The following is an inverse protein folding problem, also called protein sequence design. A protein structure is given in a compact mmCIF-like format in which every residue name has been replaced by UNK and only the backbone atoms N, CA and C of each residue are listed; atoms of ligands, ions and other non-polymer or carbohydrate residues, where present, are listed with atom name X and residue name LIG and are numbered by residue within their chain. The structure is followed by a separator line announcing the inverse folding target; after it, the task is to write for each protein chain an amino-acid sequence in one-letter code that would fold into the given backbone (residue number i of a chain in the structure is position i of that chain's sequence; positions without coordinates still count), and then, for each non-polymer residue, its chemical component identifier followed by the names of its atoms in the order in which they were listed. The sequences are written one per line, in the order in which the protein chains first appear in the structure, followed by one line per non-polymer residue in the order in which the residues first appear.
data_IF_347830673751
#
_entry.id   IF_347830673751
#
_cell.length_a   1.000
_cell.length_b   1.000
_cell.length_c   1.000
_cell.angle_alpha   90.00
_cell.angle_beta   90.00
_cell.angle_gamma   90.00
#
_symmetry.space_group_name_H-M   'P 1'
#
loop_
_entity.id
_entity.type
_entity.pdbx_description
1 polymer ?
#
# COMPACT_ATOMS: atom_id res chain seq x y z
N UNK A 1 23.48 -3.16 19.76
CA UNK A 1 21.95 -2.82 19.66
C UNK A 1 21.28 -3.12 20.06
N UNK A 2 20.21 -2.82 20.68
CA UNK A 2 19.41 -3.57 21.83
C UNK A 2 17.95 -3.63 21.19
N UNK A 3 17.62 -3.44 19.64
CA UNK A 3 16.78 -4.36 19.02
C UNK A 3 17.51 -4.96 17.66
N UNK A 4 16.97 -6.04 17.27
CA UNK A 4 17.83 -7.17 15.95
C UNK A 4 17.11 -6.38 14.79
N UNK A 5 15.74 -5.78 15.06
CA UNK A 5 15.11 -5.47 13.69
C UNK A 5 14.40 -3.87 13.97
N UNK A 6 13.97 -2.86 13.29
CA UNK A 6 13.56 -1.95 13.03
C UNK A 6 12.85 -1.28 11.95
N UNK A 7 12.12 -0.60 11.61
CA UNK A 7 11.26 -0.31 10.75
C UNK A 7 11.49 1.29 10.83
N UNK A 8 10.87 2.09 9.84
CA UNK A 8 10.98 3.45 9.60
C UNK A 8 9.60 3.83 10.46
N UNK A 9 9.95 4.96 11.31
CA UNK A 9 8.75 5.72 12.11
C UNK A 9 7.34 5.72 11.09
N UNK A 10 6.06 5.41 11.63
CA UNK A 10 5.14 6.04 11.00
C UNK A 10 3.98 6.30 12.11
N UNK A 11 3.43 7.34 12.10
CA UNK A 11 2.81 7.91 13.41
C UNK A 11 3.46 8.42 14.69
N UNK A 12 4.85 8.68 14.16
CA UNK A 12 5.25 9.12 14.92
C UNK A 12 5.78 7.92 16.11
N UNK A 13 6.13 6.33 16.28
CA UNK A 13 6.42 5.93 16.74
C UNK A 13 6.84 5.18 15.19
N UNK A 14 8.48 4.07 15.51
CA UNK A 14 9.29 3.12 15.40
C UNK A 14 8.77 1.82 15.89
N UNK A 15 8.49 0.87 14.86
CA UNK A 15 8.16 -0.85 15.11
C UNK A 15 9.74 -1.49 15.33
N UNK A 16 9.89 -1.81 16.23
CA UNK A 16 11.47 -2.54 16.38
C UNK A 16 11.16 -4.14 16.97
N UNK A 17 12.06 -4.91 16.81
CA UNK A 17 11.86 -5.86 17.32
C UNK A 17 12.91 -6.74 17.91
N UNK A 18 12.86 -7.35 18.70
CA UNK A 18 13.55 -8.53 19.98
C UNK A 18 13.82 -9.82 20.09
N UNK A 19 14.72 -11.00 19.86
CA UNK A 19 13.63 -12.08 19.91
C UNK A 19 13.07 -12.86 22.05
N UNK A 20 14.18 -11.56 23.04
CA UNK A 20 13.44 -11.84 23.60
C UNK A 20 11.98 -10.81 24.30
N UNK A 21 12.35 -9.93 23.29
CA UNK A 21 10.92 -8.68 24.07
C UNK A 21 9.95 -8.89 23.15
N UNK A 22 10.12 -9.60 21.50
CA UNK A 22 9.44 -9.44 20.70
C UNK A 22 9.07 -8.09 19.78
N UNK A 23 7.96 -8.26 19.41
CA UNK A 23 7.78 -6.44 18.48
C UNK A 23 7.55 -5.93 19.56
N UNK A 24 7.53 -4.45 19.07
CA UNK A 24 7.05 -3.41 20.63
C UNK A 24 7.72 -1.87 19.19
N UNK A 25 6.68 -1.09 20.48
CA UNK A 25 7.05 0.84 19.94
C UNK A 25 7.87 1.28 20.51
N UNK A 26 8.54 2.33 19.94
CA UNK A 26 9.79 3.08 20.35
C UNK A 26 9.17 4.16 19.96
N UNK A 27 9.07 5.80 20.60
CA UNK A 27 9.08 7.45 20.30
C UNK A 27 10.49 7.50 20.02
N UNK A 28 10.40 8.88 19.22
CA UNK A 28 11.38 9.31 18.75
C UNK A 28 12.43 9.60 20.02
N UNK A 29 12.51 9.38 20.99
CA UNK A 29 13.19 9.50 22.47
C UNK A 29 13.45 8.31 22.47
N UNK A 30 13.22 6.94 22.01
CA UNK A 30 13.98 6.15 21.85
C UNK A 30 13.21 4.96 23.28
N UNK A 31 12.39 5.70 23.75
CA UNK A 31 11.64 5.18 24.55
C UNK A 31 10.60 3.94 24.56
N UNK A 32 10.26 2.77 24.53
CA UNK A 32 9.50 2.13 24.57
C UNK A 32 8.04 2.06 25.39
N UNK A 33 7.08 2.11 24.48
CA UNK A 33 5.79 2.38 24.37
C UNK A 33 4.52 1.45 24.51
N UNK A 34 5.00 0.57 23.80
CA UNK A 34 4.09 -1.09 24.22
C UNK A 34 4.92 -2.09 23.68
N UNK A 35 5.07 -3.07 23.99
CA UNK A 35 5.57 -4.56 23.92
C UNK A 35 5.54 -5.89 24.27
N UNK A 36 6.13 -7.02 23.46
CA UNK A 36 5.64 -8.29 24.42
C UNK A 36 4.65 -8.83 23.11
N UNK A 37 4.85 -8.10 22.00
CA UNK A 37 4.24 -8.53 21.20
C UNK A 37 4.66 -9.89 20.21
N UNK A 38 4.01 -10.53 19.39
CA UNK A 38 4.45 -12.18 18.47
C UNK A 38 5.02 -11.51 17.70
N UNK A 39 3.96 -10.81 16.83
CA UNK A 39 4.27 -9.97 15.80
C UNK A 39 3.10 -8.53 15.37
N UNK A 40 3.98 -7.59 15.07
CA UNK A 40 3.18 -5.87 14.92
C UNK A 40 3.14 -5.64 13.89
N UNK A 41 2.48 -4.93 12.92
CA UNK A 41 2.60 -3.78 12.16
C UNK A 41 2.46 -2.50 12.60
N UNK A 42 3.11 -1.66 11.51
CA UNK A 42 3.31 0.00 12.15
C UNK A 42 2.08 0.53 12.31
N UNK A 43 2.32 1.39 12.91
CA UNK A 43 1.08 2.60 13.22
C UNK A 43 0.83 3.01 12.28
N UNK A 44 -0.73 2.83 11.66
CA UNK A 44 -1.19 3.98 10.45
C UNK A 44 -2.52 4.73 11.04
N UNK A 45 -2.66 5.71 10.74
CA UNK A 45 -3.96 6.49 11.55
C UNK A 45 -4.11 6.33 12.48
N UNK A 46 -3.14 5.82 13.57
CA UNK A 46 -3.60 5.95 15.24
C UNK A 46 -3.53 4.44 15.78
N UNK A 47 -3.45 3.32 14.55
CA UNK A 47 -3.86 1.84 14.84
C UNK A 47 -2.87 1.40 14.33
N UNK A 48 -2.33 0.05 15.25
CA UNK A 48 -1.25 -0.73 15.15
C UNK A 48 -1.29 -2.38 15.34
N UNK A 49 -1.63 -3.05 14.32
CA UNK A 49 -2.46 -4.85 14.56
C UNK A 49 -1.30 -5.56 15.49
N UNK A 50 -1.25 -6.72 16.27
CA UNK A 50 -0.39 -7.12 17.24
C UNK A 50 -1.19 -8.91 16.99
N UNK A 51 -0.09 -9.38 17.07
CA UNK A 51 -0.80 -10.89 16.85
C UNK A 51 -0.64 -11.76 18.14
N UNK A 52 -0.91 -11.73 19.31
CA UNK A 52 -1.11 -12.29 20.56
C UNK A 52 0.34 -11.76 21.32
N UNK A 53 0.40 -12.33 22.50
CA UNK A 53 1.52 -11.84 23.88
C UNK A 53 2.40 -12.53 23.65
N UNK A 54 3.96 -12.86 23.75
CA UNK A 54 4.81 -14.03 23.94
C UNK A 54 4.81 -14.43 25.12
N UNK A 55 4.07 -13.54 26.74
CA UNK A 55 3.91 -14.44 27.22
C UNK A 55 2.74 -15.59 27.44
N UNK A 56 1.89 -15.37 26.37
CA UNK A 56 0.30 -16.11 26.09
C UNK A 56 0.97 -17.67 25.36
N UNK A 57 2.15 -17.38 24.29
CA UNK A 57 2.39 -18.59 23.94
C UNK A 57 3.32 -19.85 24.99
N UNK A 58 4.02 -19.11 26.16
CA UNK A 58 4.17 -19.66 27.01
C UNK A 58 3.10 -20.23 27.85
N UNK A 59 2.00 -19.50 28.35
CA UNK A 59 1.09 -19.88 29.19
C UNK A 59 0.36 -21.04 28.39
N UNK A 60 0.57 -21.69 26.72
CA UNK A 60 -0.16 -22.10 26.35
C UNK A 60 -1.29 -21.48 25.29
N UNK A 61 -1.58 -20.61 25.51
CA UNK A 61 -2.46 -19.23 25.07
C UNK A 61 -2.02 -19.70 23.73
N UNK A 62 -2.93 -19.90 22.59
CA UNK A 62 -2.60 -19.78 21.29
C UNK A 62 -4.09 -18.81 20.29
N UNK A 63 -3.22 -17.66 19.41
CA UNK A 63 -3.71 -16.52 18.85
C UNK A 63 -4.56 -17.09 17.53
N UNK A 64 -4.26 -18.28 16.78
CA UNK A 64 -4.42 -18.78 16.09
C UNK A 64 -4.38 -18.02 14.48
N UNK A 65 -2.74 -17.32 15.00
CA UNK A 65 -2.72 -16.41 13.91
C UNK A 65 -3.74 -15.02 13.33
N UNK A 66 -4.35 -15.06 14.30
CA UNK A 66 -5.28 -14.06 14.49
C UNK A 66 -4.58 -12.65 14.77
N UNK A 67 -5.31 -11.42 14.93
CA UNK A 67 -5.20 -10.01 15.11
C UNK A 67 -5.49 -9.17 15.89
N UNK A 68 -5.43 -8.45 16.60
CA UNK A 68 -6.18 -7.50 17.92
C UNK A 68 -5.38 -6.12 17.38
N UNK A 69 -6.39 -5.01 17.27
CA UNK A 69 -5.89 -3.76 16.90
C UNK A 69 -5.60 -2.95 18.57
N UNK A 70 -4.43 -1.66 18.79
CA UNK A 70 -3.98 -1.15 19.38
C UNK A 70 -3.75 -0.16 18.82
N UNK A 71 -4.33 1.00 20.10
CA UNK A 71 -4.09 2.45 19.98
C UNK A 71 -2.50 2.76 20.13
N UNK A 72 -2.32 4.00 19.94
CA UNK A 72 -0.45 4.52 20.08
C UNK A 72 0.18 4.36 21.56
N UNK A 73 -0.74 4.24 22.93
CA UNK A 73 -0.52 3.98 24.04
C UNK A 73 -0.45 2.25 24.49
N UNK A 74 -0.51 1.86 23.58
CA UNK A 74 -0.93 0.02 23.53
C UNK A 74 -2.23 -0.60 24.12
N UNK A 75 -3.30 0.53 24.63
CA UNK A 75 -4.53 0.09 24.68
C UNK A 75 -5.17 -0.49 23.56
N UNK A 76 -6.25 -1.24 23.78
CA UNK A 76 -7.15 -2.26 22.83
C UNK A 76 -7.60 -1.36 21.85
N UNK A 77 -8.57 -1.26 21.11
CA UNK A 77 -9.49 -0.36 19.76
C UNK A 77 -10.16 -1.53 18.97
N UNK A 78 -10.79 -0.76 18.31
CA UNK A 78 -11.49 -1.27 17.77
C UNK A 78 -12.60 -2.49 18.12
N UNK A 79 -12.80 -3.82 18.30
CA UNK A 79 -13.44 -4.42 18.93
C UNK A 79 -13.53 -4.96 20.47
N UNK A 80 -12.74 -4.18 20.99
CA UNK A 80 -12.36 -3.98 22.60
C UNK A 80 -13.51 -3.53 23.64
N UNK A 81 -14.55 -3.05 23.08
CA UNK A 81 -15.35 -2.46 23.32
C UNK A 81 -16.72 -3.75 23.39
N UNK A 82 -16.50 -4.63 21.87
CA UNK A 82 -17.69 -5.61 21.87
C UNK A 82 -17.19 -6.75 22.34
N UNK A 83 -15.86 -6.82 22.65
CA UNK A 83 -14.89 -8.21 23.19
C UNK A 83 -15.13 -8.80 25.06
N UNK A 84 -16.22 -9.40 25.23
CA UNK A 84 -16.05 -9.91 26.94
C UNK A 84 -14.73 -10.79 27.06
N UNK A 85 -13.65 -11.12 26.49
CA UNK A 85 -12.29 -11.52 27.11
C UNK A 85 -11.05 -11.38 26.11
N UNK A 86 -10.05 -11.29 26.81
CA UNK A 86 -9.05 -11.11 26.22
C UNK A 86 -8.45 -11.61 24.62
N UNK A 87 -9.17 -12.86 24.57
CA UNK A 87 -8.77 -13.87 23.73
C UNK A 87 -9.84 -13.48 22.48
N UNK A 88 -10.83 -12.75 22.74
CA UNK A 88 -11.71 -12.39 21.64
C UNK A 88 -11.48 -11.72 20.70
N UNK A 89 -10.83 -10.84 21.47
CA UNK A 89 -9.97 -9.08 20.94
C UNK A 89 -9.03 -9.53 19.60
N UNK A 90 -8.55 -10.95 19.36
CA UNK A 90 -7.67 -11.05 18.60
C UNK A 90 -8.78 -11.65 17.35
N UNK A 91 -9.63 -11.47 16.86
CA UNK A 91 -10.54 -11.60 16.13
C UNK A 91 -10.20 -11.38 14.56
N UNK A 92 -9.45 -10.70 13.97
CA UNK A 92 -9.14 -10.13 12.66
C UNK A 92 -7.90 -11.36 12.20
N UNK A 93 -8.51 -11.67 11.37
CA UNK A 93 -7.48 -12.88 10.27
C UNK A 93 -6.67 -12.35 9.63
N UNK A 94 -6.26 -11.02 9.17
CA UNK A 94 -5.42 -10.12 8.55
C UNK A 94 -5.42 -8.51 9.22
N UNK A 95 -4.71 -7.85 9.68
CA UNK A 95 -4.47 -6.39 9.75
C UNK A 95 -5.30 -6.03 8.86
N UNK A 96 -5.91 -4.41 9.40
CA UNK A 96 -6.39 -3.39 8.41
C UNK A 96 -5.28 -2.49 8.43
N UNK A 97 -5.41 -2.12 7.04
CA UNK A 97 -4.39 -1.16 6.90
C UNK A 97 -5.17 0.43 7.16
N UNK A 98 -5.58 1.18 7.97
CA UNK A 98 -5.44 2.79 8.31
C UNK A 98 -4.81 3.32 7.12
N UNK A 99 -5.82 4.71 6.71
CA UNK A 99 -5.12 5.72 5.65
C UNK A 99 -5.91 6.51 5.24
N UNK A 100 -6.15 7.92 5.63
CA UNK A 100 -6.84 8.72 5.36
C UNK A 100 -8.62 8.78 6.38
N UNK A 101 -8.01 8.35 7.85
CA UNK A 101 -9.13 7.93 8.63
C UNK A 101 -9.92 7.20 8.36
N UNK A 102 -9.66 6.09 7.54
CA UNK A 102 -10.40 4.86 7.16
C UNK A 102 -9.79 3.43 6.83
N UNK A 103 -10.15 2.51 7.21
CA UNK A 103 -9.61 0.79 6.70
C UNK A 103 -10.56 0.31 6.11
N UNK A 104 -9.65 -0.49 5.27
CA UNK A 104 -11.06 -1.48 4.56
C UNK A 104 -10.92 -2.56 5.34
N UNK A 105 -12.34 -3.03 5.65
CA UNK A 105 -12.50 -4.29 6.54
C UNK A 105 -12.84 -5.48 5.93
N UNK A 106 -13.12 -5.07 4.10
CA UNK A 106 -13.87 -6.21 3.37
C UNK A 106 -14.97 -5.65 2.46
N UNK A 107 -15.41 -6.94 1.73
CA UNK A 107 -16.58 -7.15 0.86
C UNK A 107 -17.65 -7.31 1.58
N UNK A 108 -19.08 -6.60 1.55
CA UNK A 108 -20.05 -7.67 2.25
C UNK A 108 -21.39 -7.15 1.16
N UNK A 109 -22.05 -8.28 0.65
CA UNK A 109 -22.78 -8.09 -0.07
C UNK A 109 -22.55 -6.96 -1.66
N UNK A 110 -21.14 -7.35 -2.45
CA UNK A 110 -21.01 -6.29 -3.22
C UNK A 110 -20.41 -5.58 -3.03
N UNK A 111 -19.98 -4.77 -2.00
CA UNK A 111 -19.46 -3.78 -1.24
C UNK A 111 -18.63 -3.57 -0.65
N UNK A 112 -18.09 -2.46 -0.79
CA UNK A 112 -17.14 -2.33 -0.15
C UNK A 112 -16.86 -1.77 1.18
N UNK A 113 -16.88 -2.24 2.18
CA UNK A 113 -16.45 -1.64 3.60
C UNK A 113 -16.11 -1.06 4.35
N UNK A 114 -15.88 0.05 4.69
CA UNK A 114 -14.50 0.83 5.53
C UNK A 114 -14.83 1.31 6.98
N UNK A 115 -14.04 1.16 7.85
CA UNK A 115 -13.97 1.37 9.05
C UNK A 115 -13.84 2.68 9.43
N UNK A 116 -13.91 3.11 10.72
CA UNK A 116 -13.00 4.19 11.28
C UNK A 116 -11.78 3.49 12.43
N UNK A 117 -11.51 4.31 12.93
CA UNK A 117 -10.18 3.66 13.84
C UNK A 117 -11.01 3.27 15.09
N UNK A 118 -12.51 3.37 15.81
CA UNK A 118 -13.25 2.89 16.19
C UNK A 118 -13.85 1.86 16.21
N UNK A 119 -13.80 1.36 14.76
CA UNK A 119 -14.50 0.22 14.37
C UNK A 119 -16.18 0.36 13.68
N UNK A 120 -16.49 1.84 13.44
CA UNK A 120 -18.05 1.98 13.04
C UNK A 120 -17.39 2.37 11.70
N UNK A 121 -18.83 1.60 10.41
CA UNK A 121 -18.82 1.36 9.20
C UNK A 121 -18.82 3.18 8.93
N UNK A 122 -17.99 3.58 8.14
CA UNK A 122 -17.66 4.99 7.79
C UNK A 122 -17.89 5.17 6.60
N UNK A 123 -17.82 4.50 5.48
CA UNK A 123 -18.33 4.54 4.53
C UNK A 123 -18.29 2.76 3.70
N UNK A 124 -19.37 3.44 2.69
CA UNK A 124 -19.82 2.05 1.65
C UNK A 124 -20.16 1.72 0.35
N UNK A 125 -19.11 2.02 0.08
CA UNK A 125 -19.01 1.45 -1.54
C UNK A 125 -19.40 0.95 -2.65
N UNK A 126 -20.22 1.25 -3.42
CA UNK A 126 -20.92 -0.12 -4.09
C UNK A 126 -20.14 0.46 -5.62
N UNK A 127 -20.41 -0.68 -7.01
CA UNK A 127 -20.48 -0.39 -8.34
C UNK A 127 -21.33 0.95 -8.87
N UNK A 128 -22.51 0.81 -8.26
CA UNK A 128 -23.18 1.49 -8.85
C UNK A 128 -24.61 1.08 -10.35
N UNK A 129 -24.53 -0.45 -10.40
CA UNK A 129 -24.59 -1.32 -11.52
C UNK A 129 -25.12 -2.27 -11.17
N UNK A 130 -26.20 -2.02 -11.38
CA UNK A 130 -27.17 -3.49 -11.40
C UNK A 130 -26.63 -4.90 -11.76
N UNK A 131 -25.99 -5.95 -10.79
CA UNK A 131 -25.83 -7.13 -11.58
C UNK A 131 -24.24 -7.11 -11.63
N UNK A 132 -23.49 -6.15 -10.77
CA UNK A 132 -22.07 -5.41 -10.29
C UNK A 132 -21.61 -5.71 -9.24
N UNK A 133 -20.84 -5.95 -8.72
CA UNK A 133 -20.16 -6.23 -7.38
C UNK A 133 -18.76 -5.93 -7.33
N UNK A 134 -18.68 -4.89 -6.21
CA UNK A 134 -17.02 -5.05 -5.71
C UNK A 134 -16.31 -6.14 -5.32
N UNK A 135 -15.46 -6.39 -6.03
CA UNK A 135 -14.47 -7.82 -5.76
C UNK A 135 -13.56 -7.61 -4.36
N UNK A 136 -12.94 -6.98 -4.76
CA UNK A 136 -11.65 -5.83 -4.34
C UNK A 136 -11.38 -4.99 -3.96
N UNK A 137 -10.98 -4.37 -3.07
CA UNK A 137 -10.96 -2.62 -2.43
C UNK A 137 -9.40 -2.17 -1.85
N UNK A 138 -8.64 -1.51 -2.64
CA UNK A 138 -7.72 -1.13 -1.60
C UNK A 138 -8.23 0.17 -0.39
N UNK A 139 -6.76 0.31 0.25
CA UNK A 139 -6.39 1.60 1.21
C UNK A 139 -6.90 3.08 0.21
N UNK A 140 -7.08 3.57 1.32
CA UNK A 140 -7.59 5.29 0.79
C UNK A 140 -6.30 5.92 0.57
N UNK A 141 -5.91 6.72 -0.71
CA UNK A 141 -5.08 7.41 -0.39
C UNK A 141 -4.77 9.02 -0.81
N UNK A 142 -4.87 9.81 -0.24
CA UNK A 142 -5.25 11.46 -1.27
C UNK A 142 -6.69 11.43 -1.13
N UNK A 143 -7.19 10.83 -0.40
CA UNK A 143 -9.09 10.77 -0.64
C UNK A 143 -9.32 10.14 -1.78
N UNK A 144 -8.78 8.62 -2.43
CA UNK A 144 -9.10 7.88 -3.27
C UNK A 144 -8.56 6.22 -3.09
N UNK A 145 -9.43 5.79 -3.50
CA UNK A 145 -9.18 3.98 -3.02
C UNK A 145 -9.63 3.31 -4.34
N UNK A 146 -8.40 2.37 -5.02
CA UNK A 146 -8.66 1.38 -6.10
C UNK A 146 -9.05 0.41 -5.48
N UNK A 147 -10.54 -0.29 -6.32
CA UNK A 147 -11.46 -1.27 -6.79
C UNK A 147 -11.38 -2.01 -7.85
N UNK A 148 -11.67 -3.39 -7.67
CA UNK A 148 -12.09 -4.15 -8.53
C UNK A 148 -13.50 -4.56 -8.71
N UNK A 149 -14.07 -4.54 -9.72
CA UNK A 149 -15.78 -4.96 -9.88
C UNK A 149 -15.70 -6.33 -10.90
N UNK A 150 -16.55 -6.89 -10.21
CA UNK A 150 -16.80 -8.24 -10.96
C UNK A 150 -18.32 -8.33 -11.02
N UNK A 151 -18.68 -9.32 -12.33
CA UNK A 151 -19.78 -8.42 -12.80
C UNK A 151 -20.39 -10.15 -14.22
N UNK A 152 -21.73 -10.23 -14.27
CA UNK A 152 -22.00 -11.08 -15.79
C UNK A 152 -21.38 -11.04 -16.79
N UNK A 153 -21.66 -11.87 -17.32
CA UNK A 153 -21.03 -11.62 -19.01
C UNK A 153 -21.08 -10.66 -20.04
N UNK A 154 -21.89 -9.02 -19.40
CA UNK A 154 -22.28 -8.13 -20.47
C UNK A 154 -20.88 -7.46 -20.11
N UNK A 155 -20.08 -7.91 -19.64
CA UNK A 155 -18.55 -6.69 -19.95
C UNK A 155 -17.96 -7.27 -20.80
N UNK A 156 -17.85 -8.30 -21.16
CA UNK A 156 -17.38 -9.20 -22.28
C UNK A 156 -18.14 -8.58 -23.69
N UNK A 157 -18.90 -8.50 -23.76
CA UNK A 157 -20.01 -7.62 -24.68
C UNK A 157 -19.32 -6.12 -24.84
N UNK A 158 -18.91 -5.62 -23.80
CA UNK A 158 -18.90 -3.66 -23.92
C UNK A 158 -17.35 -3.64 -23.77
N UNK A 159 -16.73 -4.99 -23.91
CA UNK A 159 -14.92 -4.52 -24.77
C UNK A 159 -14.54 -4.11 -23.60
N UNK A 160 -14.75 -4.44 -21.51
CA UNK A 160 -13.99 -3.84 -20.74
C UNK A 160 -13.10 -5.13 -20.32
N UNK A 161 -11.96 -5.12 -20.57
CA UNK A 161 -11.00 -6.46 -20.52
C UNK A 161 -10.24 -5.73 -19.20
N UNK A 162 -10.88 -6.52 -17.84
CA UNK A 162 -9.62 -7.38 -17.05
C UNK A 162 -8.84 -8.60 -17.81
N UNK A 163 -7.94 -8.75 -17.96
CA UNK A 163 -7.15 -10.04 -18.31
C UNK A 163 -7.72 -10.81 -18.25
N UNK A 164 -8.32 -11.12 -17.59
CA UNK A 164 -9.63 -12.76 -17.58
C UNK A 164 -10.93 -12.14 -18.14
N UNK A 165 -11.04 -10.69 -18.77
CA UNK A 165 -12.24 -10.83 -19.53
C UNK A 165 -13.35 -10.53 -18.27
N UNK A 166 -13.47 -10.71 -16.82
CA UNK A 166 -14.61 -10.60 -15.87
C UNK A 166 -14.28 -9.46 -15.30
N UNK A 167 -12.83 -8.94 -15.19
CA UNK A 167 -12.78 -7.47 -13.78
C UNK A 167 -12.49 -6.69 -14.50
N UNK A 168 -13.05 -5.62 -14.00
CA UNK A 168 -12.77 -4.32 -14.77
C UNK A 168 -12.44 -3.48 -12.99
N UNK A 169 -11.29 -2.24 -13.46
CA UNK A 169 -10.56 -1.57 -12.15
C UNK A 169 -11.31 -0.20 -12.40
N UNK A 170 -11.61 0.19 -11.05
CA UNK A 170 -12.57 1.28 -10.22
C UNK A 170 -11.62 2.44 -9.78
N UNK A 171 -11.72 3.51 -9.19
CA UNK A 171 -11.39 4.37 -8.70
C UNK A 171 -12.83 4.98 -7.86
N UNK A 172 -12.43 4.53 -6.59
CA UNK A 172 -13.67 5.66 -5.48
C UNK A 172 -12.99 6.86 -4.96
N UNK A 173 -13.86 7.86 -5.06
CA UNK A 173 -13.47 8.75 -3.94
C UNK A 173 -13.80 8.48 -1.95
N UNK A 174 -14.03 9.57 -1.16
CA UNK A 174 -14.10 9.32 -0.09
C UNK A 174 -15.56 9.42 0.26
N UNK A 175 -16.50 9.76 -0.98
CA UNK A 175 -17.79 9.10 -0.71
C UNK A 175 -18.35 7.89 -0.60
N UNK A 176 -17.79 7.17 -1.35
CA UNK A 176 -17.65 5.94 -2.42
C UNK A 176 -18.44 5.64 -3.70
N UNK A 177 -18.50 6.89 -4.36
CA UNK A 177 -18.60 7.49 -5.31
C UNK A 177 -17.27 6.87 -6.68
N UNK A 178 -17.96 6.34 -7.40
CA UNK A 178 -16.86 6.01 -8.40
C UNK A 178 -16.99 7.36 -9.45
N UNK A 179 -15.08 7.46 -9.21
CA UNK A 179 -14.62 8.51 -9.89
C UNK A 179 -14.85 8.92 -11.38
N UNK A 180 -14.52 7.60 -11.83
CA UNK A 180 -15.42 7.36 -13.35
C UNK A 180 -15.92 6.38 -13.72
N UNK A 181 -16.77 6.22 -14.34
CA UNK A 181 -17.56 4.73 -14.75
C UNK A 181 -16.37 3.61 -15.65
N UNK A 182 -16.15 3.09 -15.08
CA UNK A 182 -15.13 1.96 -15.73
C UNK A 182 -16.02 1.09 -16.96
N UNK A 183 -17.24 1.25 -16.70
CA UNK A 183 -18.28 0.62 -17.83
C UNK A 183 -18.13 1.23 -18.98
N UNK A 184 -17.79 2.96 -18.70
CA UNK A 184 -17.63 3.63 -20.37
C UNK A 184 -16.78 3.18 -21.24
N UNK A 185 -17.34 3.56 -22.43
CA UNK A 185 -16.55 3.15 -23.62
C UNK A 185 -15.00 4.14 -23.81
N UNK A 186 -15.07 5.65 -23.23
CA UNK A 186 -13.95 5.72 -23.19
C UNK A 186 -12.84 5.25 -21.70
N UNK A 187 -12.98 5.01 -21.06
CA UNK A 187 -11.98 4.34 -19.86
C UNK A 187 -11.23 3.18 -20.49
N UNK A 188 -9.77 3.79 -20.58
CA UNK A 188 -9.15 3.07 -21.23
C UNK A 188 -8.23 2.39 -20.69
N UNK A 189 -8.05 2.18 -19.40
CA UNK A 189 -7.21 1.40 -18.59
C UNK A 189 -7.64 -0.01 -18.58
N UNK A 190 -6.66 -0.82 -18.08
CA UNK A 190 -6.26 -2.25 -18.20
C UNK A 190 -6.10 -2.46 -16.45
N UNK A 191 -5.79 -1.98 -16.14
CA UNK A 191 -4.75 -2.55 -14.63
C UNK A 191 -4.73 -0.95 -14.14
N UNK A 192 -5.73 -0.87 -12.71
CA UNK A 192 -5.13 0.19 -11.86
C UNK A 192 -4.07 -0.15 -10.80
N UNK A 193 -4.07 -1.17 -11.07
CA UNK A 193 -3.41 -1.90 -9.43
C UNK A 193 -2.65 -3.58 -9.47
N UNK A 194 -2.04 -3.94 -8.72
CA UNK A 194 -1.70 -4.93 -8.30
C UNK A 194 -2.16 -5.03 -6.61
N UNK A 195 -3.40 -5.67 -6.74
CA UNK A 195 -4.31 -5.88 -6.02
C UNK A 195 -3.53 -6.76 -4.86
N UNK A 196 -2.27 -7.81 -5.43
CA UNK A 196 -2.02 -8.53 -4.55
C UNK A 196 -0.93 -8.02 -3.87
N UNK A 197 -0.45 -6.96 -3.58
CA UNK A 197 0.74 -6.32 -2.99
C UNK A 197 0.56 -5.34 -2.17
N UNK A 198 -0.93 -4.08 -2.59
CA UNK A 198 -1.17 -3.29 -1.55
C UNK A 198 -0.11 -2.14 -2.15
N UNK A 199 0.05 -1.89 -3.16
CA UNK A 199 1.56 -1.40 -3.26
C UNK A 199 1.18 -0.39 -4.39
N UNK A 200 -0.07 -0.55 -4.74
CA UNK A 200 -0.30 1.02 -5.91
C UNK A 200 -1.83 1.49 -5.32
N UNK A 201 -1.41 2.74 -4.50
CA UNK A 201 -2.14 3.55 -4.19
C UNK A 201 -2.55 4.73 -4.46
N UNK A 202 -3.46 5.98 -4.43
CA UNK A 202 -3.22 7.26 -4.84
C UNK A 202 -1.58 7.56 -3.83
N UNK A 203 -1.43 8.75 -4.96
CA UNK A 203 -0.70 9.26 -4.41
C UNK A 203 0.44 10.66 -4.99
N UNK A 204 0.34 11.69 -4.49
CA UNK A 204 0.15 13.11 -5.03
C UNK A 204 -0.72 13.59 -5.81
N UNK A 205 -2.08 13.00 -5.75
CA UNK A 205 -3.42 12.58 -6.89
C UNK A 205 -3.65 12.25 -8.14
N UNK A 206 -2.24 11.41 -7.97
CA UNK A 206 -2.50 10.62 -9.14
C UNK A 206 -2.15 9.30 -8.66
N UNK A 207 -3.00 8.09 -9.35
CA UNK A 207 -2.91 6.72 -9.42
C UNK A 207 -1.82 6.20 -10.61
N UNK A 208 -1.38 5.13 -10.47
CA UNK A 208 -0.71 4.77 -11.48
C UNK A 208 -1.41 3.55 -12.03
N UNK A 209 -1.68 3.61 -13.40
CA UNK A 209 -2.51 2.80 -14.39
C UNK A 209 -1.79 2.54 -15.84
N UNK A 210 -1.80 1.16 -16.09
CA UNK A 210 -1.65 0.54 -17.40
C UNK A 210 -2.82 0.43 -18.53
N UNK A 211 -2.58 1.30 -19.64
CA UNK A 211 -2.96 1.69 -20.75
C UNK A 211 -3.75 0.11 -21.05
N UNK A 212 -4.92 -0.37 -21.76
CA UNK A 212 -5.15 -1.62 -22.22
C UNK A 212 -4.73 -1.72 -23.61
N UNK A 213 -4.81 -0.56 -24.32
CA UNK A 213 -4.35 -0.90 -25.80
C UNK A 213 -2.62 -0.98 -26.04
N UNK A 214 -1.80 0.00 -25.24
CA UNK A 214 -0.39 0.08 -25.40
C UNK A 214 0.35 -1.00 -24.49
N UNK A 215 -0.03 -1.20 -23.39
CA UNK A 215 -0.09 -2.38 -22.23
C UNK A 215 1.23 -1.26 -21.20
N UNK A 216 1.45 -0.06 -21.47
CA UNK A 216 2.15 1.00 -20.59
C UNK A 216 1.62 1.04 -19.81
N UNK A 217 2.59 1.82 -19.01
CA UNK A 217 1.86 2.46 -17.70
C UNK A 217 1.86 3.96 -17.33
N UNK A 218 1.08 4.94 -17.24
CA UNK A 218 1.23 6.16 -17.00
C UNK A 218 0.38 6.07 -15.75
N UNK A 219 0.28 7.55 -15.33
CA UNK A 219 -0.93 8.21 -14.23
C UNK A 219 -1.80 8.89 -14.34
N UNK A 220 -2.91 8.33 -14.15
CA UNK A 220 -4.15 9.09 -13.89
C UNK A 220 -4.24 10.43 -12.62
N UNK A 221 -4.89 11.55 -12.74
CA UNK A 221 -5.73 12.57 -12.21
C UNK A 221 -6.35 11.41 -11.51
N UNK A 222 -5.94 11.44 -9.87
CA UNK A 222 -7.42 10.34 -8.83
C UNK A 222 -8.45 11.65 -8.81
N UNK A 223 -8.77 12.74 -9.36
CA UNK A 223 -9.63 13.39 -9.55
C UNK A 223 -10.94 13.41 -10.68
N UNK A 224 -10.43 12.94 -11.93
CA UNK A 224 -10.98 13.45 -13.06
C UNK A 224 -10.65 11.65 -13.38
N UNK A 225 -10.23 10.81 -13.21
CA UNK A 225 -9.76 9.61 -13.78
C UNK A 225 -8.84 10.10 -15.22
N UNK A 226 -8.65 10.57 -15.82
CA UNK A 226 -8.15 11.33 -17.33
C UNK A 226 -6.32 11.38 -16.99
N UNK A 227 -5.92 10.59 -17.89
CA UNK A 227 -4.23 10.72 -17.69
C UNK A 227 -3.73 12.66 -17.74
N UNK A 228 -2.86 11.88 -17.09
CA UNK A 228 -1.73 13.59 -16.36
C UNK A 228 -0.74 12.83 -16.75
N UNK A 229 -0.17 11.85 -16.66
CA UNK A 229 0.95 11.39 -17.44
C UNK A 229 0.54 10.18 -18.20
N UNK A 230 0.91 10.40 -19.83
CA UNK A 230 0.67 9.55 -20.27
C UNK A 230 1.44 8.19 -20.49
N UNK A 231 0.94 7.16 -21.01
CA UNK A 231 1.07 5.94 -20.77
C UNK A 231 2.86 5.55 -21.45
N UNK A 232 4.04 5.44 -21.06
CA UNK A 232 4.87 5.88 -21.57
C UNK A 232 6.21 4.50 -20.80
N UNK A 233 5.89 4.17 -19.62
CA UNK A 233 6.31 3.38 -18.56
C UNK A 233 6.22 1.66 -18.95
N UNK A 234 7.05 1.16 -18.82
CA UNK A 234 6.90 -0.80 -18.77
C UNK A 234 6.54 -0.97 -17.24
N UNK A 235 6.56 -0.26 -16.34
CA UNK A 235 5.81 -0.30 -15.16
C UNK A 235 5.98 1.15 -14.29
N UNK A 236 5.31 1.35 -13.29
CA UNK A 236 5.03 2.27 -12.67
C UNK A 236 4.44 2.00 -11.38
N UNK A 237 5.11 2.75 -10.23
CA UNK A 237 5.02 2.35 -8.63
C UNK A 237 4.03 4.25 -8.01
N UNK A 238 3.64 3.82 -7.11
CA UNK A 238 2.85 5.45 -6.88
C UNK A 238 3.67 6.07 -6.27
N UNK A 239 2.75 7.23 -6.37
CA UNK A 239 3.70 8.77 -6.05
C UNK A 239 3.82 9.10 -5.08
N UNK A 240 5.02 9.36 -4.14
CA UNK A 240 5.01 10.15 -2.69
C UNK A 240 6.02 11.06 -2.68
N UNK A 241 5.54 12.19 -2.03
CA UNK A 241 6.34 13.08 -1.66
C UNK A 241 7.05 13.65 -3.47
N UNK A 242 6.38 13.51 -4.31
CA UNK A 242 6.19 14.59 -5.60
C UNK A 242 7.45 13.72 -6.14
N UNK A 243 7.58 12.21 -6.02
CA UNK A 243 8.09 11.25 -6.81
C UNK A 243 7.93 10.44 -7.11
N UNK A 244 8.32 9.36 -8.13
CA UNK A 244 7.69 8.48 -8.42
C UNK A 244 8.98 7.01 -8.96
N UNK A 245 8.69 5.85 -8.78
CA UNK A 245 9.38 5.17 -9.40
C UNK A 245 8.75 4.74 -10.92
N UNK A 246 9.82 4.62 -12.03
CA UNK A 246 8.66 4.24 -13.24
C UNK A 246 10.26 3.33 -13.72
N UNK A 247 9.80 2.27 -14.63
CA UNK A 247 10.72 2.03 -15.23
C UNK A 247 10.73 2.25 -16.80
N UNK A 248 12.01 2.52 -17.12
CA UNK A 248 11.92 3.28 -18.62
C UNK A 248 11.76 1.98 -19.58
N UNK A 249 10.37 1.70 -20.60
CA UNK A 249 10.58 1.44 -21.74
C UNK A 249 11.37 0.97 -23.11
N UNK A 250 12.38 1.46 -23.26
CA UNK A 250 13.35 1.19 -24.31
C UNK A 250 14.38 0.39 -23.15
N UNK A 251 14.77 1.05 -21.75
CA UNK A 251 16.34 -0.20 -21.51
C UNK A 251 15.52 -1.16 -20.15
N UNK A 252 14.56 -0.84 -19.98
CA UNK A 252 14.09 -2.01 -18.86
C UNK A 252 14.65 -1.50 -17.44
N UNK A 253 15.61 -0.46 -17.31
CA UNK A 253 15.96 -0.05 -15.76
C UNK A 253 15.06 0.80 -15.68
N UNK A 254 15.10 1.23 -14.27
CA UNK A 254 14.46 1.55 -12.98
C UNK A 254 14.79 3.23 -12.83
N UNK A 255 13.95 4.13 -13.06
CA UNK A 255 14.71 5.48 -12.18
C UNK A 255 13.04 6.27 -11.64
N UNK A 256 13.66 7.24 -11.43
CA UNK A 256 12.59 8.14 -10.43
C UNK A 256 12.41 9.44 -11.32
N UNK A 257 11.24 9.42 -11.31
CA UNK A 257 10.46 10.55 -12.12
C UNK A 257 9.75 11.62 -11.20
N UNK A 258 9.37 13.17 -11.58
CA UNK A 258 8.38 13.94 -10.81
C UNK A 258 7.24 14.02 -11.79
N UNK A 259 6.31 14.85 -10.94
CA UNK A 259 4.40 15.05 -10.70
C UNK A 259 4.62 15.34 -12.77
N UNK A 260 5.47 15.87 -13.17
CA UNK A 260 5.01 15.69 -14.74
C UNK A 260 5.66 14.45 -15.32
N UNK A 261 6.29 13.52 -15.32
CA UNK A 261 6.66 12.57 -15.81
C UNK A 261 8.28 12.81 -16.15
N UNK A 262 9.00 13.49 -15.54
CA UNK A 262 10.41 13.97 -16.17
C UNK A 262 11.01 13.13 -15.85
N UNK A 263 12.10 12.70 -16.02
CA UNK A 263 13.29 11.85 -14.75
C UNK A 263 14.10 13.19 -14.34
N UNK A 264 13.73 12.43 -12.97
CA UNK A 264 15.09 13.41 -12.43
C UNK A 264 16.42 12.70 -11.83
N UNK A 265 15.68 10.95 -11.74
CA UNK A 265 16.82 10.68 -11.65
C UNK A 265 16.81 9.52 -12.87
N UNK A 266 17.94 9.51 -13.96
CA UNK A 266 17.75 8.47 -15.24
C UNK A 266 18.01 7.57 -15.12
N UNK A 267 17.45 6.72 -15.44
CA UNK A 267 17.53 4.94 -14.94
C UNK A 267 18.58 4.16 -15.39
N UNK A 268 19.26 3.41 -14.21
CA UNK A 268 20.28 3.04 -14.21
C UNK A 268 19.96 1.74 -13.27
N UNK A 269 19.39 1.65 -12.42
CA UNK A 269 18.70 0.74 -10.95
C UNK A 269 18.15 -0.53 -11.60
N UNK A 270 18.66 -1.64 -11.61
CA UNK A 270 19.22 -3.04 -12.33
C UNK A 270 17.35 -3.64 -11.59
N UNK A 271 17.31 -3.40 -10.16
CA UNK A 271 16.61 -4.13 -9.61
C UNK A 271 15.94 -3.44 -8.48
N UNK A 272 14.63 -2.93 -8.85
CA UNK A 272 13.64 -2.69 -7.87
C UNK A 272 12.94 -3.47 -6.88
N UNK A 273 13.19 -4.06 -5.83
CA UNK A 273 12.57 -5.58 -5.11
C UNK A 273 11.29 -4.89 -4.99
N UNK A 274 10.22 -5.16 -5.69
CA UNK A 274 9.04 -5.51 -5.74
C UNK A 274 8.60 -5.81 -4.53
N UNK A 275 9.01 -6.77 -3.37
CA UNK A 275 8.53 -7.37 -2.75
C UNK A 275 8.78 -6.46 -1.30
N UNK A 276 9.32 -5.64 -1.05
CA UNK A 276 9.67 -4.46 0.05
C UNK A 276 8.56 -3.16 0.01
N UNK A 277 7.12 -3.48 0.02
CA UNK A 277 6.43 -1.98 0.06
C UNK A 277 7.34 -0.84 0.60
N UNK A 278 7.97 -0.54 1.57
CA UNK A 278 8.71 -0.06 2.66
C UNK A 278 9.40 0.95 1.60
N UNK A 279 9.61 0.88 0.23
CA UNK A 279 10.62 1.42 -0.47
C UNK A 279 9.79 2.78 -1.07
N UNK A 280 8.77 3.39 -0.84
CA UNK A 280 8.01 4.68 -0.73
C UNK A 280 8.94 5.63 -0.60
N UNK A 281 8.85 6.36 -1.38
CA UNK A 281 9.38 7.72 -0.95
C UNK A 281 8.82 8.14 0.62
N UNK A 282 9.93 8.40 1.87
CA UNK A 282 9.64 8.86 2.73
C UNK A 282 10.62 9.88 3.26
N UNK A 283 10.25 11.59 3.37
CA UNK A 283 10.71 12.73 3.52
C UNK A 283 11.52 13.44 2.27
N UNK A 284 11.14 12.71 1.27
CA UNK A 284 11.86 13.17 -0.02
C UNK A 284 12.89 12.07 -0.12
N UNK A 285 13.31 11.05 0.24
CA UNK A 285 14.72 10.31 -0.02
C UNK A 285 13.54 8.98 -0.47
N UNK A 286 14.43 8.13 -1.33
CA UNK A 286 14.04 7.33 -1.91
C UNK A 286 15.12 5.58 -1.82
N UNK A 287 14.56 4.73 -1.20
CA UNK A 287 15.18 3.72 -1.08
C UNK A 287 15.42 2.69 -2.28
N UNK A 288 16.81 2.76 -2.57
CA UNK A 288 16.99 1.61 -4.25
C UNK A 288 18.68 1.10 -3.99
N UNK A 289 18.46 0.04 -4.72
CA UNK A 289 19.56 -0.43 -5.32
C UNK A 289 20.20 -0.07 -6.26
N UNK A 290 21.96 0.05 -6.89
CA UNK A 290 22.20 0.31 -8.23
C UNK A 290 23.52 -0.28 -8.48
N UNK A 291 23.77 -0.59 -9.51
CA UNK A 291 25.07 -1.31 -9.40
C UNK A 291 26.41 0.01 -10.36
N UNK A 292 27.42 0.28 -9.50
CA UNK A 292 28.49 0.69 -10.35
C UNK A 292 28.54 0.41 -11.42
N UNK A 293 28.76 0.68 -12.84
CA UNK A 293 29.25 -0.02 -14.16
C UNK A 293 30.39 0.75 -14.30
N UNK A 294 31.65 0.48 -14.15
CA UNK A 294 32.90 1.23 -14.18
C UNK A 294 34.32 0.86 -13.94
N UNK A 295 34.05 -0.30 -12.47
CA UNK A 295 35.52 -0.79 -12.39
C UNK A 295 35.50 -2.20 -12.88
N UNK A 296 36.67 -3.17 -12.41
CA UNK A 296 37.34 -4.21 -12.69
C UNK A 296 36.10 -5.17 -12.10
N UNK A 297 35.12 -5.62 -11.08
CA UNK A 297 33.69 -5.76 -11.07
C UNK A 297 32.80 -4.84 -10.67
N UNK A 298 31.37 -5.66 -11.11
CA UNK A 298 30.30 -4.68 -10.70
C UNK A 298 30.50 -4.58 -9.27
N UNK A 299 30.41 -3.13 -8.43
CA UNK A 299 29.72 -3.07 -6.87
C UNK A 299 28.43 -2.41 -6.97
N UNK A 300 27.52 -3.39 -5.90
CA UNK A 300 26.26 -3.41 -6.46
C UNK A 300 26.39 -2.09 -4.61
N UNK A 301 25.79 -0.88 -5.02
CA UNK A 301 25.36 -0.28 -3.74
C UNK A 301 23.82 -0.12 -3.33
N UNK A 302 23.39 -0.34 -2.38
CA UNK A 302 21.85 -0.43 -1.73
C UNK A 302 21.89 1.08 -0.40
N UNK A 303 21.07 1.74 -0.31
CA UNK A 303 20.33 2.70 0.32
C UNK A 303 20.12 3.76 -0.29
N UNK A 304 19.43 4.85 0.60
CA UNK A 304 18.69 6.16 0.27
C UNK A 304 19.66 6.74 -0.55
N UNK A 305 18.43 7.68 -1.86
CA UNK A 305 18.67 8.46 -2.54
C UNK A 305 18.01 9.72 -2.41
N UNK A 306 18.08 10.86 -2.70
CA UNK A 306 17.20 12.19 -3.18
C UNK A 306 16.78 12.12 -4.51
N UNK A 307 15.87 13.14 -4.36
CA UNK A 307 15.25 12.96 -5.88
C UNK A 307 15.68 13.19 -7.06
N UNK A 308 17.33 13.10 -6.68
CA UNK A 308 18.22 13.66 -8.43
C UNK A 308 18.72 12.10 -8.29
N UNK A 309 18.55 11.54 -7.79
CA UNK A 309 19.09 10.11 -7.83
C UNK A 309 20.67 9.93 -6.65
N UNK A 310 20.87 10.84 -6.23
CA UNK A 310 22.16 10.78 -5.60
C UNK A 310 21.53 10.05 -4.11
N UNK A 311 23.02 9.41 -3.81
CA UNK A 311 23.07 9.31 -2.31
C UNK A 311 23.03 9.63 -1.64
N UNK A 312 22.07 9.60 -0.49
CA UNK A 312 22.45 10.34 0.79
C UNK A 312 23.12 9.60 1.76
N UNK A 313 22.72 8.35 1.89
CA UNK A 313 23.53 7.24 2.66
C UNK A 313 23.54 5.66 1.90
N UNK A 314 24.60 4.94 1.59
CA UNK A 314 24.65 3.86 0.98
C UNK A 314 26.05 2.93 1.58
N UNK A 315 25.54 1.69 1.18
CA UNK A 315 26.94 0.77 1.62
C UNK A 315 26.92 -0.31 0.26
N UNK A 316 28.02 -0.88 0.52
CA UNK A 316 28.16 -2.13 -0.61
C UNK A 316 27.46 -3.52 -0.05
N UNK A 317 26.76 -4.12 -1.18
CA UNK A 317 26.62 -5.35 -0.72
C UNK A 317 27.54 -6.59 -0.80
#
# INVERSE_FOLDING_TARGET
PEYEQARMFSDGLGLVYSADKGAGFVNAQGQLVASGYIAATSFSDGVAFVSGKLDDEKNGIKHNNSYAAIDKNGAWTLDSAKSSTETDRYCYKQPIFFHDGVGFEGIKDGKAIYIDSKGNEALSASSGHDGVSIAAAGPFYDGYATISLQGNDMWAEAGYIGMDGTTAYGLIDKTGALVKDPTAKSTQWATLVDLWGGINHAGGGMVAAQDSVSGLWGYLDAKSGEWKIQPLFSDAKPFADGMAYAEDFATGDWGIIDDSGTWTAVPRLDNFNSDDQSLVAAGGLVYGTAEATGGAAPVTSEGWMNAQGLWVASWEL
#
